data_IF_589641262697
#
_entry.id   IF_589641262697
#
_cell.length_a   1.000
_cell.length_b   1.000
_cell.length_c   1.000
_cell.angle_alpha   90.00
_cell.angle_beta   90.00
_cell.angle_gamma   90.00
#
_symmetry.space_group_name_H-M   'P 1'
#
loop_
_entity.id
_entity.type
_entity.pdbx_description
1 polymer ?
#
# COMPACT_ATOMS: atom_id res chain seq x y z
N UNK A 1 -8.64 -4.81 -20.45
CA UNK A 1 -8.55 -5.23 -19.52
C UNK A 1 -7.73 -4.29 -18.32
N UNK A 2 -6.50 -3.55 -19.18
CA UNK A 2 -5.82 -2.84 -18.63
C UNK A 2 -6.61 -1.31 -17.67
N UNK A 3 -7.15 -0.97 -18.36
CA UNK A 3 -8.27 -0.16 -17.97
C UNK A 3 -9.19 -0.12 -16.78
N UNK A 4 -9.57 -1.54 -17.09
CA UNK A 4 -9.97 -1.64 -15.45
C UNK A 4 -9.09 -2.01 -14.46
N UNK A 5 -7.86 -2.37 -14.50
CA UNK A 5 -6.50 -1.94 -13.66
C UNK A 5 -6.67 -1.07 -12.97
N UNK A 6 -6.29 0.00 -14.28
CA UNK A 6 -6.11 1.42 -13.52
C UNK A 6 -7.14 2.30 -13.13
N UNK A 7 -8.42 1.48 -13.35
CA UNK A 7 -9.67 2.10 -12.78
C UNK A 7 -9.46 1.73 -11.02
N UNK A 8 -9.32 0.43 -11.05
CA UNK A 8 -9.30 -0.34 -9.38
C UNK A 8 -8.66 0.32 -8.89
N UNK A 9 -6.94 0.57 -9.25
CA UNK A 9 -5.98 1.56 -8.58
C UNK A 9 -6.33 2.45 -8.39
N UNK A 10 -6.56 3.43 -9.06
CA UNK A 10 -7.35 4.71 -8.78
C UNK A 10 -8.24 5.10 -8.02
N UNK A 11 -9.56 3.81 -7.97
CA UNK A 11 -10.78 3.72 -6.57
C UNK A 11 -9.96 3.43 -5.44
N UNK A 12 -8.99 2.62 -5.02
CA UNK A 12 -8.33 2.11 -4.04
C UNK A 12 -7.17 3.10 -3.47
N UNK A 13 -6.40 3.75 -4.21
CA UNK A 13 -5.92 4.99 -3.95
C UNK A 13 -6.70 5.88 -3.19
N UNK A 14 -7.63 6.38 -4.30
CA UNK A 14 -8.27 7.64 -3.92
C UNK A 14 -9.28 7.39 -2.09
N UNK A 15 -10.10 6.24 -2.28
CA UNK A 15 -10.43 5.27 -1.37
C UNK A 15 -9.67 5.36 0.01
N UNK A 16 -8.53 4.87 -0.01
CA UNK A 16 -7.45 4.66 1.41
C UNK A 16 -6.67 6.35 1.63
N UNK A 17 -6.98 6.93 0.89
CA UNK A 17 -6.47 7.88 0.97
C UNK A 17 -7.39 9.15 1.80
N UNK A 18 -8.60 8.98 1.47
CA UNK A 18 -9.25 9.30 2.31
C UNK A 18 -9.74 8.63 3.36
N UNK A 19 -9.78 7.46 3.59
CA UNK A 19 -9.82 6.84 4.56
C UNK A 19 -8.49 7.21 6.02
N UNK A 20 -6.86 7.32 4.91
CA UNK A 20 -6.11 7.57 6.27
C UNK A 20 -6.22 9.21 6.87
N UNK A 21 -6.90 9.81 6.04
CA UNK A 21 -6.77 11.01 6.41
C UNK A 21 -7.91 11.34 7.41
N UNK A 22 -9.56 10.66 7.76
CA UNK A 22 -10.15 10.67 8.05
C UNK A 22 -10.45 9.97 9.34
N UNK A 23 -9.51 8.52 9.37
CA UNK A 23 -9.48 7.90 10.77
C UNK A 23 -8.74 8.44 12.11
N UNK A 24 -9.64 7.87 12.74
CA UNK A 24 -9.26 8.94 14.07
C UNK A 24 -8.26 7.63 14.87
N UNK A 25 -8.11 6.52 15.08
CA UNK A 25 -7.24 5.12 15.44
C UNK A 25 -6.11 4.90 14.36
N UNK A 26 -5.12 5.15 15.17
CA UNK A 26 -3.84 4.16 14.19
C UNK A 26 -3.91 3.29 14.24
N UNK A 27 -4.13 2.22 14.32
CA UNK A 27 -4.26 0.85 13.44
C UNK A 27 -5.36 0.94 11.98
N UNK A 28 -6.29 1.47 12.18
CA UNK A 28 -7.39 1.85 10.94
C UNK A 28 -6.41 2.82 10.42
N UNK A 29 -5.91 4.16 10.56
CA UNK A 29 -4.36 4.58 9.73
C UNK A 29 -3.62 3.81 8.88
N UNK A 30 -3.32 2.58 9.52
CA UNK A 30 -2.02 2.01 9.25
C UNK A 30 -2.48 0.76 8.28
N UNK A 31 -4.04 0.38 8.74
CA UNK A 31 -4.38 -0.44 7.16
C UNK A 31 -4.88 0.31 6.25
N UNK A 32 -5.20 1.61 6.05
CA UNK A 32 -5.30 2.44 5.01
C UNK A 32 -4.31 2.71 4.29
N UNK A 33 -2.99 3.05 4.83
CA UNK A 33 -1.84 2.87 4.31
C UNK A 33 -1.38 1.61 3.29
N UNK A 34 -1.29 0.48 4.32
CA UNK A 34 -1.53 -0.80 3.19
C UNK A 34 -2.41 -0.89 2.28
N UNK A 35 -3.45 -0.28 2.45
CA UNK A 35 -4.32 -0.36 1.06
C UNK A 35 -4.14 0.53 0.13
N UNK A 36 -3.50 1.26 0.46
CA UNK A 36 -2.91 2.73 -0.71
C UNK A 36 -1.72 2.43 -1.12
N UNK A 37 -0.76 1.51 -0.34
CA UNK A 37 0.39 0.98 -1.04
C UNK A 37 -0.24 -0.15 -1.79
N UNK A 38 -1.15 -1.26 -1.87
CA UNK A 38 -1.44 -2.06 -2.83
C UNK A 38 -2.26 -1.15 -3.88
N UNK A 39 -3.05 -0.77 -3.94
CA UNK A 39 -3.16 0.53 -5.13
C UNK A 39 -2.58 0.93 -5.91
N UNK A 40 -1.18 1.34 -5.22
CA UNK A 40 -0.13 2.01 -6.15
C UNK A 40 1.04 1.49 -6.82
N UNK A 41 1.03 -0.39 -6.15
CA UNK A 41 1.16 -1.40 -6.48
C UNK A 41 0.86 -1.72 -7.71
N UNK A 42 -0.47 -1.86 -7.66
CA UNK A 42 -1.42 -2.43 -9.03
C UNK A 42 -0.94 -1.50 -10.25
N UNK A 43 -1.16 -0.03 -9.75
CA UNK A 43 -0.72 1.21 -10.46
C UNK A 43 0.51 0.53 -11.19
N UNK A 44 1.74 0.61 -10.59
CA UNK A 44 3.10 -0.06 -11.85
C UNK A 44 2.39 -1.54 -12.56
N UNK A 45 2.49 -2.20 -11.62
CA UNK A 45 2.08 -3.69 -12.58
C UNK A 45 1.12 -3.19 -13.99
N UNK A 46 0.34 -2.60 -13.70
CA UNK A 46 -0.53 -2.12 -15.18
C UNK A 46 -0.01 -1.88 -16.04
N UNK A 47 0.85 -0.64 -15.43
CA UNK A 47 1.85 -0.34 -16.89
C UNK A 47 2.80 -1.04 -16.90
N UNK A 48 3.14 -2.05 -16.10
CA UNK A 48 4.25 -2.24 -16.96
C UNK A 48 4.05 -3.57 -17.73
N UNK A 49 2.75 -3.99 -18.94
CA UNK A 49 2.64 -4.12 -19.40
C UNK A 49 2.07 -3.15 -20.83
N UNK A 50 3.15 -2.74 -21.93
CA UNK A 50 2.62 -1.59 -22.67
C UNK A 50 2.43 -2.58 -23.65
N UNK A 51 2.37 -3.84 -24.62
CA UNK A 51 1.65 -3.89 -25.29
C UNK A 51 1.66 -5.60 -25.72
N UNK A 52 0.22 -6.13 -25.98
CA UNK A 52 -0.38 -7.51 -25.81
C UNK A 52 0.51 -8.48 -26.08
N UNK A 53 1.94 -8.57 -27.10
CA UNK A 53 2.69 -9.18 -27.86
C UNK A 53 4.23 -9.41 -27.63
N UNK A 54 4.21 -8.17 -26.11
CA UNK A 54 5.54 -7.70 -25.66
C UNK A 54 6.14 -8.42 -24.77
N UNK A 55 6.77 -8.91 -24.11
CA UNK A 55 7.24 -9.41 -22.70
C UNK A 55 6.87 -7.76 -21.47
N UNK A 56 6.03 -8.19 -20.62
CA UNK A 56 6.44 -7.22 -19.75
C UNK A 56 7.54 -6.70 -19.33
N UNK A 57 7.60 -5.32 -19.03
CA UNK A 57 8.63 -4.63 -18.35
C UNK A 57 8.95 -5.42 -17.26
N UNK A 58 10.46 -5.41 -17.11
CA UNK A 58 10.98 -5.99 -15.92
C UNK A 58 10.80 -4.70 -14.62
N UNK A 59 10.74 -3.35 -15.02
CA UNK A 59 11.33 -2.45 -14.35
C UNK A 59 10.28 -1.96 -13.04
N UNK A 60 8.77 -2.25 -13.61
CA UNK A 60 8.00 -1.59 -12.46
C UNK A 60 7.85 -3.42 -11.79
N UNK A 61 7.85 -4.56 -12.35
CA UNK A 61 7.99 -5.57 -11.39
C UNK A 61 8.98 -5.51 -10.33
N UNK A 62 10.01 -5.10 -10.85
CA UNK A 62 11.28 -5.03 -9.54
C UNK A 62 11.04 -4.26 -8.48
N UNK A 63 10.50 -2.89 -9.09
CA UNK A 63 10.08 -1.77 -7.89
C UNK A 63 8.88 -2.46 -7.03
N UNK A 64 8.16 -2.87 -7.38
CA UNK A 64 6.56 -3.43 -7.26
C UNK A 64 6.85 -4.55 -5.44
N UNK A 65 8.23 -5.51 -6.10
CA UNK A 65 8.76 -6.60 -5.07
C UNK A 65 9.62 -5.59 -3.78
N UNK A 66 10.10 -4.99 -4.56
CA UNK A 66 11.13 -4.32 -3.12
C UNK A 66 10.24 -3.46 -2.54
N UNK A 67 9.35 -2.71 -3.09
CA UNK A 67 7.83 -1.78 -2.35
C UNK A 67 7.35 -3.26 -1.83
N UNK A 68 7.24 -3.90 -1.40
CA UNK A 68 5.93 -5.07 -0.65
C UNK A 68 7.11 -5.29 0.71
N UNK A 69 8.32 -5.47 0.24
CA UNK A 69 8.91 -5.94 1.22
C UNK A 69 9.30 -4.20 2.34
N UNK A 70 9.50 -3.41 2.01
CA UNK A 70 9.28 -2.28 2.48
C UNK A 70 8.20 -2.21 3.12
N UNK A 71 7.03 -2.20 2.28
CA UNK A 71 5.40 -2.04 3.20
C UNK A 71 5.44 -3.11 4.43
N UNK A 72 5.49 -4.12 4.06
CA UNK A 72 5.33 -5.06 5.30
C UNK A 72 6.55 -4.88 6.49
N UNK A 73 7.78 -3.98 6.52
CA UNK A 73 8.65 -4.03 7.36
C UNK A 73 8.22 -2.68 7.86
N UNK A 74 7.55 -1.51 7.77
CA UNK A 74 7.27 -0.66 8.15
C UNK A 74 6.05 -0.95 9.00
N UNK A 75 5.01 -2.06 8.24
CA UNK A 75 3.60 -1.88 8.89
C UNK A 75 4.19 -2.82 10.14
N UNK A 76 5.20 -3.90 10.54
CA UNK A 76 5.97 -4.54 11.83
C UNK A 76 6.28 -3.19 12.67
N UNK A 77 6.97 -2.54 11.92
CA UNK A 77 7.78 -1.35 13.09
C UNK A 77 6.74 -0.48 13.68
N UNK A 78 5.56 0.00 12.44
CA UNK A 78 4.25 0.64 13.14
C UNK A 78 3.71 0.17 14.03
N UNK A 79 3.50 -1.12 14.09
CA UNK A 79 2.58 -2.20 14.95
C UNK A 79 3.68 -2.34 15.95
N UNK A 80 4.92 -2.46 16.49
CA UNK A 80 5.76 -2.79 17.28
C UNK A 80 5.65 -1.47 17.97
N UNK A 81 5.81 0.09 17.37
CA UNK A 81 6.00 1.35 18.10
C UNK A 81 4.36 1.53 18.95
N UNK A 82 3.57 1.07 18.43
CA UNK A 82 2.11 1.17 19.02
C UNK A 82 1.57 0.27 19.96
N UNK A 83 2.16 -0.52 20.00
CA UNK A 83 2.18 -1.87 21.11
C UNK A 83 3.22 -1.16 22.27
N UNK A 84 4.52 -0.70 21.82
CA UNK A 84 5.44 -0.12 22.95
C UNK A 84 4.59 0.88 23.82
N UNK A 85 3.73 2.03 22.67
CA UNK A 85 3.71 3.07 23.43
C UNK A 85 2.30 3.00 24.48
N UNK A 86 1.05 1.66 23.96
CA UNK A 86 0.10 1.48 24.94
C UNK A 86 0.86 0.56 26.05
N UNK A 87 1.81 -0.12 26.06
CA UNK A 87 2.06 -0.93 27.14
C UNK A 87 2.85 0.98 28.39
N UNK A 88 3.63 1.47 27.89
CA UNK A 88 3.89 2.53 29.03
C UNK A 88 3.07 3.41 29.36
N UNK A 89 1.72 3.56 28.66
CA UNK A 89 0.35 4.05 29.01
C UNK A 89 -0.27 2.96 29.86
N UNK A 90 -0.06 2.24 29.94
CA UNK A 90 -0.54 1.47 31.61
C UNK A 90 0.10 1.30 32.76
N UNK A 91 1.09 1.73 32.44
CA UNK A 91 2.51 1.55 33.59
C UNK A 91 2.40 2.80 34.60
N UNK A 92 1.78 4.07 33.90
CA UNK A 92 1.57 5.57 34.30
C UNK A 92 0.07 5.59 35.02
#
# INVERSE_FOLDING_TARGET
MKELYYLLSFLLISMSTYYFITAINFVKRLIAVNILGSGVFLFFVATARNTPSENPDPVPHALVLTGIVVAVSATAFAVSLLLHLSKQREEE
#
